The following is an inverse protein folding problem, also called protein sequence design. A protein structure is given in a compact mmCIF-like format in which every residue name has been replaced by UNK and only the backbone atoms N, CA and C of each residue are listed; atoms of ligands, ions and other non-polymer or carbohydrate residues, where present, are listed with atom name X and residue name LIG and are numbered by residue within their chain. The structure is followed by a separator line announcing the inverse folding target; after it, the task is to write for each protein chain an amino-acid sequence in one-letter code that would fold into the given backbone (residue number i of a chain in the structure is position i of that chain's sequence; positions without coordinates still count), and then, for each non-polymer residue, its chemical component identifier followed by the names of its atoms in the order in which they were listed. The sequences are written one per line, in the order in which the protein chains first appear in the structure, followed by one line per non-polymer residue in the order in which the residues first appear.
data_IF_770033825518
#
_entry.id   IF_770033825518
#
_cell.length_a   1.000
_cell.length_b   1.000
_cell.length_c   1.000
_cell.angle_alpha   90.00
_cell.angle_beta   90.00
_cell.angle_gamma   90.00
#
_symmetry.space_group_name_H-M   'P 1'
#
loop_
_entity.id
_entity.type
_entity.pdbx_description
1 polymer ?
#
# COMPACT_ATOMS: atom_id res chain seq x y z
N UNK A 1 -1.18 -24.71 12.35
CA UNK A 1 -0.19 -23.22 12.51
C UNK A 1 -0.39 -23.40 14.01
N UNK A 2 0.27 -24.71 14.48
CA UNK A 2 0.31 -25.03 15.96
C UNK A 2 1.84 -24.56 16.36
N UNK A 3 1.93 -24.06 17.38
CA UNK A 3 2.98 -23.54 18.13
C UNK A 3 3.76 -22.83 16.93
N UNK A 4 3.38 -21.69 16.77
CA UNK A 4 4.90 -20.25 16.11
C UNK A 4 5.81 -20.30 17.53
N UNK A 5 4.73 -19.77 18.87
CA UNK A 5 6.05 -19.52 19.79
C UNK A 5 5.72 -19.94 20.92
N UNK A 6 6.59 -21.07 21.86
CA UNK A 6 7.10 -21.76 22.98
C UNK A 6 7.66 -21.23 24.52
N UNK A 7 7.54 -21.61 25.48
CA UNK A 7 7.94 -21.71 26.31
C UNK A 7 9.00 -22.91 26.78
N UNK A 8 10.34 -22.43 26.26
CA UNK A 8 11.48 -23.07 26.30
C UNK A 8 12.00 -23.26 27.87
N UNK A 9 12.85 -24.66 28.70
CA UNK A 9 12.91 -24.59 29.32
C UNK A 9 11.69 -24.47 31.12
N UNK A 10 12.46 -24.34 32.17
CA UNK A 10 11.60 -24.43 33.42
C UNK A 10 11.98 -23.35 34.31
N UNK A 11 11.41 -22.75 35.16
CA UNK A 11 11.92 -21.88 36.46
C UNK A 11 12.60 -20.68 35.76
N UNK A 12 13.84 -20.70 36.35
CA UNK A 12 13.82 -19.21 36.29
C UNK A 12 15.24 -18.76 34.80
N UNK A 13 15.22 -20.45 34.21
CA UNK A 13 15.93 -20.78 33.02
C UNK A 13 14.94 -20.21 31.91
N UNK A 14 13.58 -20.40 31.96
CA UNK A 14 12.42 -20.08 30.83
C UNK A 14 12.21 -18.96 29.99
N UNK A 15 12.22 -19.47 28.95
CA UNK A 15 13.00 -18.27 27.64
C UNK A 15 11.76 -18.66 26.69
N UNK A 16 10.83 -17.44 25.79
CA UNK A 16 10.24 -17.50 25.05
C UNK A 16 10.94 -17.79 23.99
N UNK A 17 10.31 -18.54 22.81
CA UNK A 17 11.52 -18.81 21.52
C UNK A 17 10.68 -19.52 20.78
N UNK A 18 10.90 -20.03 19.37
CA UNK A 18 9.92 -20.75 18.55
C UNK A 18 10.52 -22.42 19.39
N UNK A 19 9.54 -23.15 18.34
CA UNK A 19 9.72 -24.57 18.47
C UNK A 19 10.85 -25.00 18.01
N UNK A 20 11.15 -26.15 18.20
CA UNK A 20 12.47 -26.76 17.56
C UNK A 20 12.07 -27.25 16.16
N UNK A 21 13.57 -26.50 15.43
CA UNK A 21 13.22 -27.19 14.10
C UNK A 21 11.97 -26.91 13.11
N UNK A 22 10.95 -25.49 13.96
CA UNK A 22 10.18 -24.40 13.31
C UNK A 22 10.41 -22.81 13.48
N UNK A 23 10.87 -22.57 12.17
CA UNK A 23 10.21 -20.78 11.95
C UNK A 23 9.49 -20.25 12.70
N UNK A 24 9.51 -19.03 12.87
CA UNK A 24 8.44 -18.04 13.38
C UNK A 24 7.41 -17.65 11.96
N UNK A 25 6.61 -18.36 11.36
CA UNK A 25 6.10 -18.45 9.80
C UNK A 25 4.85 -18.43 9.98
N UNK A 26 4.35 -17.33 9.83
CA UNK A 26 2.91 -16.50 10.32
C UNK A 26 2.29 -15.24 9.77
N UNK A 27 1.31 -15.67 8.41
CA UNK A 27 0.80 -14.30 8.18
C UNK A 27 0.38 -13.33 9.14
N UNK A 28 -0.06 -13.77 10.40
CA UNK A 28 -0.05 -12.58 10.71
C UNK A 28 1.17 -12.48 12.68
N UNK A 29 2.46 -12.93 11.95
CA UNK A 29 3.48 -12.67 13.08
C UNK A 29 3.70 -11.53 13.48
N UNK A 30 3.77 -10.35 12.92
CA UNK A 30 3.65 -8.92 13.32
C UNK A 30 3.15 -8.29 14.36
N UNK A 31 1.69 -9.29 14.38
CA UNK A 31 0.97 -8.50 15.95
C UNK A 31 1.57 -8.75 16.95
N UNK A 32 2.31 -10.09 17.29
CA UNK A 32 3.22 -10.61 17.66
C UNK A 32 4.28 -9.32 18.62
N UNK A 33 4.79 -8.27 17.65
CA UNK A 33 5.18 -7.40 17.86
C UNK A 33 3.99 -5.80 19.04
N UNK A 34 3.22 -6.21 18.78
CA UNK A 34 2.06 -5.02 19.58
C UNK A 34 1.40 -5.75 20.41
N UNK A 35 1.42 -7.06 21.20
CA UNK A 35 1.07 -7.80 21.89
C UNK A 35 1.72 -7.84 22.93
N UNK A 36 3.46 -7.37 22.60
CA UNK A 36 4.68 -7.33 23.38
C UNK A 36 4.23 -6.65 24.29
N UNK A 37 4.14 -6.35 25.64
CA UNK A 37 4.14 -4.61 26.43
C UNK A 37 5.18 -4.39 26.83
N UNK A 38 6.47 -5.45 26.26
CA UNK A 38 8.03 -4.94 27.25
C UNK A 38 8.84 -4.68 26.08
N UNK A 39 8.62 -4.83 24.73
CA UNK A 39 9.04 -4.70 23.84
C UNK A 39 10.51 -5.95 23.59
N UNK A 40 10.46 -6.95 24.31
CA UNK A 40 11.03 -7.72 23.98
C UNK A 40 11.07 -8.28 22.02
N UNK A 41 10.24 -8.34 21.85
CA UNK A 41 9.33 -7.99 20.40
C UNK A 41 9.38 -7.22 19.96
N UNK A 42 10.38 -6.54 18.93
CA UNK A 42 10.03 -5.40 18.33
C UNK A 42 10.08 -5.48 16.87
N UNK A 43 9.37 -4.10 16.04
CA UNK A 43 9.28 -4.52 14.79
C UNK A 43 10.73 -4.09 14.45
N UNK A 44 11.70 -5.46 13.29
CA UNK A 44 13.02 -4.52 13.02
C UNK A 44 12.66 -3.36 11.94
N UNK A 45 11.61 -3.33 11.33
CA UNK A 45 11.36 -2.11 10.18
C UNK A 45 11.05 -0.51 11.35
N UNK A 46 11.15 -0.89 12.14
CA UNK A 46 10.74 0.48 12.89
C UNK A 46 11.70 0.81 13.89
N UNK A 47 12.63 -0.63 14.66
CA UNK A 47 13.60 -0.10 16.00
C UNK A 47 14.56 0.98 15.65
N UNK A 48 14.68 1.67 16.54
CA UNK A 48 15.30 2.90 16.61
C UNK A 48 15.14 3.87 15.49
N UNK A 49 13.87 4.21 14.81
CA UNK A 49 13.66 4.84 14.10
C UNK A 49 12.98 6.32 14.26
N UNK A 50 12.45 5.99 15.69
CA UNK A 50 11.47 7.27 16.04
C UNK A 50 11.22 6.70 17.80
N UNK A 51 10.76 7.57 18.38
CA UNK A 51 10.07 7.49 19.17
C UNK A 51 8.60 7.76 19.67
N UNK A 52 7.83 7.20 20.26
CA UNK A 52 6.01 7.17 20.27
C UNK A 52 5.64 8.44 20.13
N UNK A 53 6.79 9.38 20.85
CA UNK A 53 6.00 11.06 21.40
C UNK A 53 6.41 12.10 19.96
N UNK A 54 7.17 11.58 19.20
CA UNK A 54 7.67 12.23 17.88
C UNK A 54 6.35 12.08 16.83
N UNK A 55 5.76 10.37 16.94
CA UNK A 55 4.86 10.45 15.73
C UNK A 55 3.56 11.20 15.83
N UNK A 56 3.02 11.46 14.53
CA UNK A 56 1.81 11.91 14.77
C UNK A 56 0.95 10.66 13.67
N UNK A 57 -0.23 10.24 15.02
CA UNK A 57 -0.93 9.29 14.41
C UNK A 57 -2.36 9.26 13.41
N UNK A 58 -2.20 8.86 12.86
CA UNK A 58 -3.48 9.16 11.51
C UNK A 58 -3.87 7.67 11.42
N UNK A 59 -5.82 8.04 11.70
CA UNK A 59 -6.65 6.37 11.34
C UNK A 59 -6.66 6.39 10.09
N UNK A 60 -6.45 5.47 9.57
CA UNK A 60 -6.32 5.11 7.53
C UNK A 60 -7.27 3.78 7.56
N UNK A 61 -6.85 2.93 6.77
CA UNK A 61 -7.64 1.60 5.58
C UNK A 61 -6.38 0.86 4.99
N UNK A 62 -6.16 -0.19 5.52
CA UNK A 62 -5.14 -1.03 4.18
C UNK A 62 -5.58 -0.98 3.00
N UNK A 63 -4.83 -0.84 2.34
CA UNK A 63 -5.15 -0.44 0.36
C UNK A 63 -4.17 -1.77 0.15
N UNK A 64 -4.34 -3.02 0.85
CA UNK A 64 -3.43 -3.95 0.10
C UNK A 64 -4.18 -5.50 -0.12
N UNK A 65 -5.05 -5.77 0.30
CA UNK A 65 -6.57 -6.60 -0.14
C UNK A 65 -7.59 -5.93 0.34
N UNK A 66 -8.88 -6.85 0.32
CA UNK A 66 -10.20 -6.60 -0.41
C UNK A 66 -10.64 -6.50 1.12
N UNK A 67 -10.21 -6.84 2.30
CA UNK A 67 -10.68 -7.05 3.90
C UNK A 67 -11.20 -5.34 4.23
N UNK A 68 -9.92 -4.56 3.73
CA UNK A 68 -10.03 -2.95 4.35
C UNK A 68 -10.04 -3.02 5.91
N UNK A 69 -8.76 -3.86 6.08
CA UNK A 69 -8.43 -3.74 7.46
C UNK A 69 -8.30 -2.31 8.24
N UNK A 70 -8.50 -1.46 9.54
CA UNK A 70 -8.55 -0.65 9.89
C UNK A 70 -7.01 -0.70 10.42
N UNK A 71 -6.03 0.74 9.93
CA UNK A 71 -4.79 0.52 10.96
C UNK A 71 -4.54 2.32 11.09
N UNK A 72 -3.72 2.35 12.08
CA UNK A 72 -3.22 3.71 12.53
C UNK A 72 -2.18 3.63 11.25
N UNK A 73 -1.41 4.88 11.04
CA UNK A 73 -0.50 5.59 10.51
C UNK A 73 0.43 6.08 11.15
N UNK A 74 1.60 5.88 11.53
CA UNK A 74 1.92 6.88 12.28
C UNK A 74 3.62 7.37 11.43
N UNK A 75 3.51 9.02 11.49
CA UNK A 75 4.21 9.03 10.50
C UNK A 75 5.28 10.58 11.55
N UNK A 76 6.50 10.57 10.62
CA UNK A 76 7.21 11.22 11.42
C UNK A 76 7.92 12.68 9.88
N UNK A 77 8.23 13.72 9.99
CA UNK A 77 9.12 14.23 8.88
C UNK A 77 8.33 13.86 7.17
N UNK A 78 7.18 13.91 7.37
CA UNK A 78 6.59 13.14 6.28
C UNK A 78 6.72 12.11 5.73
N UNK A 79 7.23 11.06 6.57
CA UNK A 79 7.49 10.04 6.30
C UNK A 79 6.76 9.07 7.06
N UNK A 80 6.22 7.90 6.26
CA UNK A 80 5.32 6.90 7.49
C UNK A 80 6.31 6.02 7.66
N UNK A 81 6.13 6.34 9.30
CA UNK A 81 6.88 5.11 10.23
C UNK A 81 6.99 3.67 10.35
N UNK A 82 5.69 3.52 10.75
CA UNK A 82 4.85 2.03 10.94
C UNK A 82 3.28 2.42 10.64
N UNK A 83 2.79 0.86 9.82
CA UNK A 83 1.59 1.08 10.39
C UNK A 83 0.93 0.02 11.68
N UNK A 84 0.41 0.16 12.73
CA UNK A 84 -0.33 -0.54 13.69
C UNK A 84 -1.92 -0.94 13.58
N UNK A 85 -2.22 -2.12 13.99
CA UNK A 85 -3.60 -1.98 13.73
C UNK A 85 -4.33 -1.03 14.57
N UNK A 86 -6.21 -0.97 14.63
CA UNK A 86 -6.32 -0.14 14.88
C UNK A 86 -7.96 -0.52 14.51
N UNK A 87 -8.74 -1.28 16.45
CA UNK A 87 -9.23 -2.17 16.37
C UNK A 87 -10.81 -1.23 15.52
N UNK A 88 -11.20 -2.73 15.17
CA UNK A 88 -13.33 -2.47 14.24
C UNK A 88 -12.91 -3.89 14.29
N UNK A 89 -14.15 -4.27 15.44
CA UNK A 89 -14.90 -5.48 15.61
C UNK A 89 -15.59 -6.29 14.28
N UNK A 90 -16.00 -4.84 14.07
CA UNK A 90 -16.69 -5.35 12.57
C UNK A 90 -16.26 -6.14 11.34
N UNK A 91 -14.84 -5.80 11.33
CA UNK A 91 -13.82 -6.08 10.14
C UNK A 91 -12.42 -6.93 10.72
N UNK A 92 -11.84 -6.08 11.87
CA UNK A 92 -10.25 -6.82 11.77
C UNK A 92 -9.96 -7.30 13.20
N UNK A 93 -10.99 -7.11 13.90
CA UNK A 93 -10.68 -7.47 15.74
C UNK A 93 -9.93 -6.62 16.11
N UNK A 94 -8.93 -5.65 15.41
CA UNK A 94 -7.75 -5.68 16.25
C UNK A 94 -6.69 -6.19 15.26
N UNK A 95 -6.62 -6.98 14.43
CA UNK A 95 -5.96 -7.46 13.66
C UNK A 95 -5.38 -6.74 12.47
N UNK A 96 -4.02 -7.22 12.47
CA UNK A 96 -3.12 -6.56 10.86
C UNK A 96 -2.30 -7.75 10.57
N UNK A 97 -2.92 -8.18 9.01
CA UNK A 97 -1.90 -8.93 8.41
C UNK A 97 -0.52 -8.55 8.33
N UNK A 98 0.72 -9.32 8.08
CA UNK A 98 2.23 -8.78 7.62
C UNK A 98 2.37 -7.92 6.27
N UNK A 99 1.32 -8.19 5.73
CA UNK A 99 1.21 -7.23 4.43
C UNK A 99 0.61 -6.19 4.32
N UNK A 100 -0.16 -5.67 5.26
CA UNK A 100 -0.62 -4.42 5.45
C UNK A 100 0.24 -4.00 6.59
N UNK A 101 0.71 -4.43 7.64
CA UNK A 101 1.81 -3.74 8.65
C UNK A 101 2.92 -3.66 7.86
N UNK A 102 3.66 -4.12 6.74
CA UNK A 102 4.94 -3.86 6.32
C UNK A 102 4.99 -3.25 5.09
N UNK A 103 3.83 -3.63 4.37
CA UNK A 103 3.62 -3.48 2.94
C UNK A 103 3.67 -1.97 2.78
N UNK A 104 4.42 -0.87 3.56
CA UNK A 104 4.04 0.39 3.16
C UNK A 104 5.33 1.07 2.65
N UNK A 105 6.35 0.73 2.31
CA UNK A 105 8.01 1.31 2.42
C UNK A 105 8.03 1.88 1.01
N UNK A 106 7.51 0.95 0.32
CA UNK A 106 6.64 1.53 -1.58
C UNK A 106 7.01 2.78 -1.13
N UNK A 107 5.78 3.59 -0.35
CA UNK A 107 5.87 5.25 -0.12
C UNK A 107 6.79 6.27 -0.19
N UNK A 108 7.56 5.82 0.42
CA UNK A 108 9.35 6.25 0.68
C UNK A 108 10.15 5.98 -0.26
N UNK A 109 9.89 4.89 -0.93
CA UNK A 109 11.22 4.54 -1.95
C UNK A 109 11.77 5.30 -2.97
N UNK A 110 13.02 5.46 -2.70
CA UNK A 110 13.86 6.52 -4.10
C UNK A 110 13.19 6.05 -5.45
N UNK A 111 12.79 4.93 -5.68
CA UNK A 111 12.42 4.17 -7.13
C UNK A 111 11.02 5.13 -7.48
N UNK A 112 10.48 5.91 -6.42
CA UNK A 112 8.85 6.23 -6.50
C UNK A 112 8.50 7.55 -7.72
N UNK A 113 8.20 7.30 -9.02
CA UNK A 113 7.90 8.35 -9.83
C UNK A 113 7.28 9.83 -9.29
N UNK A 114 7.88 10.56 -9.45
CA UNK A 114 7.62 11.74 -8.41
C UNK A 114 7.56 12.83 -9.85
N UNK A 115 7.81 13.26 -11.07
CA UNK A 115 7.34 13.57 -12.24
C UNK A 115 6.85 12.75 -13.95
N UNK A 116 6.26 13.74 -14.53
CA UNK A 116 5.77 13.06 -15.54
C UNK A 116 6.80 12.51 -16.54
N UNK A 117 7.01 11.50 -16.89
CA UNK A 117 8.01 10.85 -18.27
C UNK A 117 7.08 11.00 -19.80
N UNK A 118 7.88 11.04 -20.60
CA UNK A 118 7.51 10.85 -22.11
C UNK A 118 8.61 10.71 -22.64
N UNK A 119 8.61 8.95 -23.86
CA UNK A 119 9.42 8.14 -23.95
C UNK A 119 9.73 8.81 -25.04
N UNK A 120 11.08 9.15 -25.52
CA UNK A 120 11.71 9.31 -27.13
C UNK A 120 12.95 8.46 -27.33
N UNK A 121 12.58 8.24 -28.47
CA UNK A 121 14.04 7.49 -28.78
C UNK A 121 14.22 6.18 -28.32
N UNK A 122 13.24 5.66 -27.56
CA UNK A 122 13.44 4.56 -26.30
C UNK A 122 13.28 5.10 -25.20
N UNK A 123 14.00 5.66 -24.53
CA UNK A 123 14.14 6.82 -23.22
C UNK A 123 13.34 7.09 -22.56
N UNK A 124 12.80 7.02 -21.55
CA UNK A 124 12.07 7.83 -20.70
C UNK A 124 13.02 9.43 -20.58
N UNK A 125 12.05 10.35 -20.36
CA UNK A 125 13.07 11.69 -20.34
C UNK A 125 11.52 12.42 -19.19
N UNK A 126 11.63 13.13 -18.16
CA UNK A 126 11.57 14.40 -17.24
C UNK A 126 11.20 15.04 -18.03
N UNK A 127 9.39 15.46 -17.87
CA UNK A 127 8.97 16.63 -18.50
C UNK A 127 7.80 17.35 -17.30
N UNK A 128 7.43 18.46 -17.70
CA UNK A 128 6.84 18.88 -16.93
C UNK A 128 5.10 18.89 -17.20
N UNK A 129 4.01 18.84 -16.65
CA UNK A 129 2.83 18.41 -16.43
C UNK A 129 1.96 19.17 -17.52
N UNK A 130 2.37 19.90 -17.89
CA UNK A 130 1.98 21.09 -19.26
C UNK A 130 2.33 20.47 -20.67
N UNK A 131 3.78 19.80 -20.57
CA UNK A 131 4.19 19.22 -21.78
C UNK A 131 3.36 17.50 -21.96
N UNK A 132 3.43 17.05 -20.48
CA UNK A 132 2.44 15.81 -20.63
C UNK A 132 1.24 15.55 -21.14
N UNK A 133 0.32 17.05 -20.53
CA UNK A 133 -1.14 16.79 -21.04
C UNK A 133 -1.15 16.79 -22.14
N UNK A 134 -0.28 18.22 -22.98
CA UNK A 134 -0.38 18.69 -24.06
C UNK A 134 0.07 17.31 -24.98
N UNK A 135 0.52 16.41 -24.72
CA UNK A 135 0.70 15.82 -25.90
C UNK A 135 -0.20 14.85 -25.28
N UNK A 136 -0.75 13.90 -24.22
CA UNK A 136 -2.01 13.23 -24.39
C UNK A 136 -2.95 13.64 -25.25
N UNK A 137 -3.46 15.03 -24.93
CA UNK A 137 -4.45 15.22 -25.91
C UNK A 137 -4.34 15.44 -26.94
N UNK A 138 -2.98 15.88 -27.83
CA UNK A 138 -2.84 16.04 -28.80
C UNK A 138 -2.81 14.82 -29.84
N UNK A 139 -2.20 13.83 -28.80
CA UNK A 139 -2.34 12.01 -29.38
C UNK A 139 -3.43 11.89 -29.59
N UNK A 140 -4.26 12.09 -28.29
CA UNK A 140 -5.68 11.10 -27.79
C UNK A 140 -6.83 11.86 -29.21
N UNK A 141 -6.90 13.00 -29.26
CA UNK A 141 -7.44 13.79 -30.25
C UNK A 141 -7.27 13.25 -31.59
N UNK A 142 -6.17 12.97 -32.30
CA UNK A 142 -5.16 11.98 -33.42
C UNK A 142 -6.12 10.98 -33.84
N UNK A 143 -5.86 10.05 -32.74
CA UNK A 143 -6.90 8.73 -32.60
C UNK A 143 -7.93 8.55 -32.79
N UNK A 144 -8.64 9.87 -32.35
CA UNK A 144 -9.93 9.51 -32.09
C UNK A 144 -10.26 10.43 -33.42
N UNK A 145 -9.84 11.36 -33.71
CA UNK A 145 -10.10 12.34 -35.16
C UNK A 145 -9.93 10.79 -36.31
N UNK A 146 -9.15 10.02 -36.10
CA UNK A 146 -8.67 9.08 -37.57
C UNK A 146 -9.43 7.81 -37.30
N UNK A 147 -9.60 7.21 -36.05
CA UNK A 147 -10.17 5.78 -35.97
C UNK A 147 -11.70 5.81 -35.07
N UNK A 148 -12.16 6.91 -34.67
CA UNK A 148 -13.20 7.05 -34.03
C UNK A 148 -13.14 7.19 -32.27
N UNK A 149 -14.13 7.57 -31.63
CA UNK A 149 -13.60 6.80 -29.96
C UNK A 149 -13.73 5.72 -29.47
N UNK A 150 -14.16 4.83 -29.89
CA UNK A 150 -14.53 3.38 -29.74
C UNK A 150 -12.42 2.38 -29.55
N UNK A 151 -11.85 3.44 -30.51
CA UNK A 151 -10.87 3.31 -30.71
C UNK A 151 -9.59 3.22 -29.35
N UNK A 152 -10.43 3.96 -28.39
CA UNK A 152 -9.88 4.14 -26.58
C UNK A 152 -10.17 3.59 -25.61
N UNK A 153 -9.23 3.03 -24.88
CA UNK A 153 -10.14 2.61 -23.72
C UNK A 153 -8.50 2.40 -22.80
N UNK A 154 -9.78 2.47 -21.15
CA UNK A 154 -8.67 2.38 -20.34
C UNK A 154 -8.84 2.07 -19.55
N UNK A 155 -7.46 1.31 -18.59
CA UNK A 155 -7.67 0.44 -17.46
C UNK A 155 -7.48 1.01 -16.20
N UNK A 156 -8.29 1.12 -15.15
CA UNK A 156 -8.09 1.97 -13.82
C UNK A 156 -7.62 0.32 -12.89
N UNK A 157 -7.18 0.94 -11.79
CA UNK A 157 -6.61 0.07 -10.56
C UNK A 157 -7.43 -0.08 -9.60
N UNK A 158 -7.32 -0.97 -8.84
CA UNK A 158 -8.13 -1.67 -7.80
C UNK A 158 -7.86 -0.98 -6.58
N UNK A 159 -6.48 -0.51 -6.57
CA UNK A 159 -5.98 0.23 -5.18
C UNK A 159 -6.16 1.85 -5.67
N UNK A 160 -6.68 2.63 -6.20
CA UNK A 160 -7.32 3.66 -5.91
C UNK A 160 -8.57 3.99 -5.38
N UNK A 161 -8.94 5.15 -5.15
CA UNK A 161 -10.16 5.31 -4.31
C UNK A 161 -11.98 4.93 -5.25
N UNK A 162 -12.26 5.39 -4.70
CA UNK A 162 -13.89 4.85 -5.16
C UNK A 162 -14.20 6.03 -6.22
N UNK A 163 -13.64 7.39 -5.53
CA UNK A 163 -13.53 8.80 -6.01
C UNK A 163 -12.92 8.75 -7.12
N UNK A 164 -11.79 8.53 -7.50
CA UNK A 164 -10.58 8.34 -8.39
C UNK A 164 -10.98 7.27 -9.42
N UNK A 165 -12.04 6.03 -8.95
CA UNK A 165 -12.70 5.45 -10.06
C UNK A 165 -13.51 6.21 -11.01
N UNK A 166 -14.51 6.30 -10.13
CA UNK A 166 -15.79 7.34 -10.67
C UNK A 166 -15.31 8.54 -11.93
N UNK A 167 -13.90 9.27 -11.37
CA UNK A 167 -13.09 10.29 -12.15
C UNK A 167 -12.89 9.61 -13.54
N UNK A 168 -12.56 8.55 -13.37
CA UNK A 168 -11.68 7.75 -14.51
C UNK A 168 -12.65 7.60 -15.93
N UNK A 169 -13.75 6.84 -14.79
CA UNK A 169 -14.90 6.03 -15.50
C UNK A 169 -15.78 7.61 -16.57
N UNK A 170 -15.60 8.73 -15.52
CA UNK A 170 -16.00 9.65 -16.12
C UNK A 170 -15.48 10.56 -17.30
N UNK A 171 -14.36 10.27 -17.01
CA UNK A 171 -13.08 11.03 -18.89
C UNK A 171 -13.37 9.77 -19.63
N UNK A 172 -13.23 8.46 -19.38
CA UNK A 172 -13.58 7.67 -20.64
C UNK A 172 -14.81 7.55 -21.19
N UNK A 173 -16.44 7.86 -20.12
CA UNK A 173 -17.41 7.58 -20.94
C UNK A 173 -18.03 9.02 -21.28
N UNK A 174 -17.77 10.08 -20.51
CA UNK A 174 -18.54 11.04 -20.60
C UNK A 174 -17.90 12.40 -21.62
N UNK A 175 -16.23 12.81 -21.47
CA UNK A 175 -15.45 13.15 -21.83
C UNK A 175 -14.87 12.72 -23.26
N UNK A 176 -14.51 11.75 -23.34
CA UNK A 176 -13.30 11.22 -24.62
C UNK A 176 -15.15 10.46 -25.36
N UNK A 177 -16.07 9.88 -24.55
CA UNK A 177 -17.12 9.06 -25.18
C UNK A 177 -16.98 7.50 -25.44
N UNK A 178 -15.86 6.80 -25.02
CA UNK A 178 -15.69 5.88 -24.90
C UNK A 178 -16.30 4.60 -24.05
N UNK A 179 -17.30 3.83 -24.41
CA UNK A 179 -17.60 2.52 -23.69
C UNK A 179 -16.76 1.55 -22.86
N UNK A 180 -15.38 1.65 -23.29
CA UNK A 180 -13.89 0.45 -23.13
C UNK A 180 -13.68 1.08 -22.08
N UNK A 181 -13.66 0.70 -20.80
CA UNK A 181 -13.77 0.74 -19.10
C UNK A 181 -13.62 -0.40 -18.94
N UNK A 182 -12.36 -0.43 -18.19
CA UNK A 182 -12.09 -2.05 -17.27
C UNK A 182 -11.47 -1.62 -16.37
N UNK A 183 -10.84 -2.67 -15.64
CA UNK A 183 -10.13 -2.16 -14.32
C UNK A 183 -8.80 -3.68 -14.47
N UNK A 184 -7.75 -3.82 -13.91
CA UNK A 184 -6.68 -5.10 -13.60
C UNK A 184 -7.35 -5.92 -12.73
N UNK A 185 -7.33 -7.09 -12.89
CA UNK A 185 -7.56 -8.11 -12.08
C UNK A 185 -6.40 -8.18 -11.26
N UNK A 186 -6.63 -7.75 -10.03
CA UNK A 186 -5.28 -8.11 -9.02
C UNK A 186 -4.65 -9.32 -8.58
#
# INVERSE_FOLDING_TARGET
MDNGLVMIARGYKMEVGTAPDHAFDSIFSGNTVEMCPVGALTATTYRFKARPWELKRIPSVCNNCSVGCNVRTDVRVDKIMRNVSRANDAIDDGWLCDRGRWGFEFVNSPQRLRTPMIRRNGQLSAVSWDQAFYLISSRLGDIINKHGKKAVGGIGSTRTTNEEAYLFQKLLRQVIGTPHVDHHHG
#
